data_IF_694430521536
#
_entry.id   IF_694430521536
#
_cell.length_a   1.000
_cell.length_b   1.000
_cell.length_c   1.000
_cell.angle_alpha   90.00
_cell.angle_beta   90.00
_cell.angle_gamma   90.00
#
_symmetry.space_group_name_H-M   'P 1'
#
loop_
_entity.id
_entity.type
_entity.pdbx_description
1 polymer ?
#
# COMPACT_ATOMS: atom_id res chain seq x y z
N UNK A 1 -29.69 12.12 -3.30
CA UNK A 1 -29.82 12.76 -2.41
C UNK A 1 -30.24 13.11 -1.14
N UNK A 2 -31.50 14.10 -1.12
CA UNK A 2 -32.89 14.09 -0.72
C UNK A 2 -33.41 13.07 0.06
N UNK A 3 -33.33 12.00 -0.58
CA UNK A 3 -34.08 10.83 -0.25
C UNK A 3 -32.83 10.19 1.17
N UNK A 4 -31.93 9.96 0.95
CA UNK A 4 -31.18 9.57 2.04
C UNK A 4 -30.60 10.87 2.84
N UNK A 5 -30.50 11.71 2.64
CA UNK A 5 -30.54 13.45 3.61
C UNK A 5 -31.90 13.42 4.85
N UNK A 6 -33.07 12.74 4.36
CA UNK A 6 -34.01 12.41 4.88
C UNK A 6 -34.11 11.09 5.48
N UNK A 7 -33.62 9.66 5.20
CA UNK A 7 -33.93 8.88 5.53
C UNK A 7 -33.04 8.39 6.48
N UNK A 8 -31.39 9.21 6.61
CA UNK A 8 -30.41 9.10 7.56
C UNK A 8 -30.29 10.91 8.67
N UNK A 9 -31.88 11.55 8.37
CA UNK A 9 -31.42 12.54 9.54
C UNK A 9 -31.12 12.67 10.59
N UNK A 10 -31.79 11.58 11.30
CA UNK A 10 -31.12 11.27 12.74
C UNK A 10 -29.64 11.07 12.58
N UNK A 11 -29.23 10.66 12.09
CA UNK A 11 -27.90 9.94 12.30
C UNK A 11 -26.95 11.48 12.36
N UNK A 12 -27.38 12.48 11.55
CA UNK A 12 -26.53 13.78 11.56
C UNK A 12 -27.00 14.90 12.48
N UNK A 13 -26.22 14.89 13.59
CA UNK A 13 -26.72 16.45 14.54
C UNK A 13 -26.59 18.00 13.87
N UNK A 14 -25.66 17.84 12.85
CA UNK A 14 -25.81 19.01 12.36
C UNK A 14 -24.69 19.54 11.38
N UNK A 15 -24.54 20.57 10.53
CA UNK A 15 -23.76 21.19 9.44
C UNK A 15 -22.46 21.53 10.03
N UNK A 16 -21.18 21.30 9.64
CA UNK A 16 -19.78 21.53 9.82
C UNK A 16 -19.61 22.29 8.60
N UNK A 17 -19.08 23.46 8.32
CA UNK A 17 -18.92 24.25 7.36
C UNK A 17 -17.81 24.50 6.59
N UNK A 18 -16.94 24.27 5.90
CA UNK A 18 -15.65 23.92 5.39
C UNK A 18 -15.57 25.33 4.58
N UNK A 19 -14.14 26.09 5.00
CA UNK A 19 -13.99 27.21 3.91
C UNK A 19 -13.26 26.96 2.19
N UNK A 20 -14.25 27.52 1.52
CA UNK A 20 -13.87 27.09 0.60
C UNK A 20 -12.55 27.47 -0.29
N UNK A 21 -12.18 28.86 0.09
CA UNK A 21 -10.86 29.92 0.31
C UNK A 21 -9.46 29.19 0.91
N UNK A 22 -9.86 28.48 1.63
CA UNK A 22 -8.76 27.70 2.33
C UNK A 22 -9.16 26.08 2.00
N UNK A 23 -8.20 25.20 1.30
CA UNK A 23 -8.57 24.32 0.97
C UNK A 23 -8.34 23.01 2.22
N UNK A 24 -7.79 23.34 3.37
CA UNK A 24 -7.50 22.46 4.09
C UNK A 24 -8.12 22.25 5.24
N UNK A 25 -9.16 23.74 5.41
CA UNK A 25 -10.17 23.66 6.17
C UNK A 25 -11.15 21.87 5.77
N UNK A 26 -11.56 21.74 5.13
CA UNK A 26 -12.15 20.22 4.48
C UNK A 26 -11.62 18.92 5.22
N UNK A 27 -10.44 19.04 5.41
CA UNK A 27 -9.72 17.74 6.30
C UNK A 27 -10.16 18.51 7.80
N UNK A 28 -9.97 19.59 8.51
CA UNK A 28 -10.38 19.47 9.45
C UNK A 28 -11.68 19.61 9.91
N UNK A 29 -12.78 20.21 8.86
CA UNK A 29 -13.94 19.73 9.16
C UNK A 29 -14.35 18.33 8.88
N UNK A 30 -13.52 17.57 8.08
CA UNK A 30 -14.04 15.97 8.21
C UNK A 30 -13.43 15.04 9.34
N UNK A 31 -12.52 15.67 10.21
CA UNK A 31 -12.36 15.12 11.88
C UNK A 31 -13.14 16.02 12.53
N UNK A 32 -13.81 17.00 12.60
CA UNK A 32 -14.68 17.43 13.49
C UNK A 32 -16.13 16.82 13.42
N UNK A 33 -16.58 16.27 11.76
CA UNK A 33 -17.65 15.70 11.51
C UNK A 33 -17.65 13.94 12.38
N UNK A 34 -16.70 13.52 12.40
CA UNK A 34 -16.21 12.77 13.20
C UNK A 34 -16.85 12.03 14.46
N UNK A 35 -16.37 13.83 15.18
CA UNK A 35 -16.25 14.02 16.53
C UNK A 35 -18.02 14.41 17.16
N UNK A 36 -18.63 14.98 16.11
CA UNK A 36 -19.44 15.89 16.40
C UNK A 36 -20.97 14.88 15.42
N UNK A 37 -20.75 14.36 14.86
CA UNK A 37 -21.91 13.32 13.96
C UNK A 37 -22.28 14.40 13.45
N UNK A 38 -21.75 15.10 12.42
CA UNK A 38 -21.88 16.00 11.49
C UNK A 38 -21.33 15.96 10.05
N UNK A 39 -22.55 16.96 9.30
CA UNK A 39 -21.97 16.48 7.91
C UNK A 39 -21.14 17.58 7.30
N UNK A 40 -20.23 17.59 6.46
CA UNK A 40 -19.24 18.63 5.92
C UNK A 40 -20.03 19.12 4.93
N UNK A 41 -20.60 20.26 5.17
CA UNK A 41 -21.30 21.01 3.37
C UNK A 41 -20.43 22.05 3.29
N UNK A 42 -20.56 22.78 2.05
CA UNK A 42 -19.61 24.02 1.09
C UNK A 42 -21.23 25.03 1.64
N UNK A 43 -20.33 26.41 1.71
CA UNK A 43 -21.15 27.20 2.42
C UNK A 43 -22.82 27.76 1.92
N UNK A 44 -22.62 27.25 0.01
CA UNK A 44 -24.07 27.52 -0.08
C UNK A 44 -25.28 26.39 -0.33
N UNK A 45 -24.42 25.11 0.22
CA UNK A 45 -25.33 23.85 0.54
C UNK A 45 -25.62 23.85 2.19
N UNK A 46 -25.22 25.03 3.19
CA UNK A 46 -25.76 25.05 4.53
C UNK A 46 -26.26 25.93 4.78
N UNK A 47 -26.51 26.67 3.57
CA UNK A 47 -28.15 28.29 3.26
C UNK A 47 -28.83 27.24 3.25
N UNK A 48 -28.95 25.95 1.94
CA UNK A 48 -29.92 25.63 1.66
C UNK A 48 -30.70 24.54 2.33
N UNK A 49 -29.91 23.87 3.33
CA UNK A 49 -30.17 22.69 3.65
C UNK A 49 -30.72 23.95 5.11
N UNK A 50 -29.83 24.68 6.19
CA UNK A 50 -30.68 24.95 7.14
C UNK A 50 -32.40 25.50 6.79
N UNK A 51 -32.30 25.89 5.46
CA UNK A 51 -33.72 26.73 5.50
C UNK A 51 -34.66 25.22 4.71
N UNK A 52 -34.20 24.13 4.47
CA UNK A 52 -35.03 22.90 3.64
C UNK A 52 -35.14 22.00 5.21
N UNK A 53 -34.03 21.92 5.82
CA UNK A 53 -34.25 20.95 6.14
C UNK A 53 -33.74 20.74 7.92
N UNK A 54 -34.27 22.32 8.51
CA UNK A 54 -33.61 22.91 9.82
C UNK A 54 -32.87 22.47 10.34
N UNK A 55 -31.33 22.21 9.63
CA UNK A 55 -30.08 21.48 10.44
C UNK A 55 -29.49 22.50 10.74
N UNK A 56 -28.87 22.64 12.45
CA UNK A 56 -27.84 23.66 12.81
C UNK A 56 -26.87 23.78 12.07
N UNK A 57 -25.85 24.30 12.31
CA UNK A 57 -24.95 25.01 12.37
C UNK A 57 -23.87 24.61 13.74
N UNK A 58 -22.72 23.16 13.42
CA UNK A 58 -22.09 23.05 14.77
C UNK A 58 -20.26 23.81 14.89
N UNK A 59 -20.27 23.91 13.46
CA UNK A 59 -19.32 24.78 13.26
C UNK A 59 -18.60 25.14 11.72
N UNK A 60 -18.58 26.62 11.65
CA UNK A 60 -18.48 27.38 10.53
C UNK A 60 -16.75 27.71 10.51
N UNK A 61 -15.90 26.65 9.47
CA UNK A 61 -14.68 27.04 10.04
C UNK A 61 -14.14 28.21 8.87
N UNK A 62 -14.98 29.10 7.87
CA UNK A 62 -14.64 30.26 7.48
C UNK A 62 -14.45 31.33 8.45
N UNK A 63 -14.87 31.63 9.69
CA UNK A 63 -14.62 32.47 11.11
C UNK A 63 -13.17 31.79 11.10
N UNK A 64 -12.55 31.32 11.41
CA UNK A 64 -11.22 30.13 11.76
C UNK A 64 -10.16 31.57 11.10
N UNK A 65 -9.43 32.37 11.57
CA UNK A 65 -8.25 33.01 10.98
C UNK A 65 -6.73 32.78 10.68
N UNK A 66 -6.94 31.02 9.88
CA UNK A 66 -5.70 30.85 9.97
C UNK A 66 -4.68 31.27 8.86
N UNK A 67 -4.03 31.51 8.71
CA UNK A 67 -2.68 32.43 7.37
C UNK A 67 -2.66 31.41 6.81
N UNK A 68 -2.32 30.05 7.02
CA UNK A 68 -1.73 29.10 6.06
C UNK A 68 -1.83 27.44 6.94
N UNK A 69 -1.80 26.28 6.19
CA UNK A 69 -2.01 24.85 6.47
C UNK A 69 -1.46 24.69 7.80
N UNK A 70 0.21 25.39 8.28
CA UNK A 70 0.63 24.56 9.67
C UNK A 70 -0.14 25.40 11.00
N UNK A 71 -0.72 26.16 10.57
CA UNK A 71 -1.27 26.96 12.00
C UNK A 71 -3.10 25.82 11.62
N UNK A 72 -3.40 25.81 10.83
CA UNK A 72 -4.73 25.33 11.08
C UNK A 72 -4.23 23.63 11.42
N UNK A 73 -3.22 22.96 11.27
CA UNK A 73 -3.06 21.24 11.47
C UNK A 73 -2.50 21.46 13.03
N UNK A 74 -1.85 22.56 13.41
CA UNK A 74 -1.09 22.75 14.82
C UNK A 74 -2.26 23.04 15.37
N UNK A 75 -3.42 23.70 14.80
CA UNK A 75 -4.55 23.84 15.85
C UNK A 75 -5.08 22.79 16.09
N UNK A 76 -5.92 22.20 14.94
CA UNK A 76 -6.42 20.52 14.88
C UNK A 76 -5.42 19.84 15.63
N UNK A 77 -4.11 19.63 15.78
CA UNK A 77 -3.93 18.96 16.70
C UNK A 77 -3.61 19.07 18.32
N UNK A 78 -4.14 20.07 18.27
CA UNK A 78 -3.98 20.99 19.64
C UNK A 78 -5.57 20.28 20.38
N UNK A 79 -6.54 20.85 19.02
CA UNK A 79 -7.96 20.88 19.65
C UNK A 79 -8.97 19.45 19.52
N UNK A 80 -8.36 18.87 18.44
CA UNK A 80 -9.29 17.70 17.96
C UNK A 80 -8.41 16.32 18.05
N UNK A 81 -6.86 16.20 17.79
CA UNK A 81 -6.49 14.77 17.59
C UNK A 81 -6.34 13.97 19.24
N UNK A 82 -6.62 14.97 20.07
CA UNK A 82 -6.73 14.00 21.85
C UNK A 82 -8.23 13.66 22.11
N UNK A 83 -9.25 13.57 21.01
CA UNK A 83 -10.40 13.20 20.98
C UNK A 83 -11.04 12.83 19.59
N UNK A 84 -9.69 11.98 19.14
CA UNK A 84 -9.63 11.65 17.82
C UNK A 84 -9.33 9.93 17.89
N UNK A 85 -9.71 9.08 17.33
CA UNK A 85 -9.24 7.78 17.19
C UNK A 85 -7.78 7.33 17.49
N UNK A 86 -7.51 6.86 18.22
CA UNK A 86 -5.80 6.22 18.70
C UNK A 86 -5.54 5.27 17.68
N UNK A 87 -6.19 4.53 16.94
CA UNK A 87 -6.14 3.40 16.11
C UNK A 87 -5.73 3.60 14.47
N UNK A 88 -5.77 4.88 14.52
CA UNK A 88 -5.84 5.50 12.66
C UNK A 88 -5.82 6.77 12.97
N UNK A 89 -4.47 6.93 11.89
CA UNK A 89 -4.18 8.74 11.53
C UNK A 89 -4.14 8.58 9.74
N UNK A 90 -4.99 9.81 9.17
CA UNK A 90 -5.31 10.32 7.64
C UNK A 90 -4.68 11.34 6.79
N UNK A 91 -3.87 11.15 6.27
CA UNK A 91 -3.19 11.81 5.48
C UNK A 91 -3.70 12.07 3.92
N UNK A 92 -4.82 13.44 3.48
CA UNK A 92 -5.37 13.19 2.98
C UNK A 92 -5.38 14.42 1.83
N UNK A 93 -5.24 14.43 0.40
CA UNK A 93 -5.33 15.75 -0.26
C UNK A 93 -6.40 16.76 -0.26
N UNK A 94 -7.04 17.82 0.18
CA UNK A 94 -7.55 18.70 0.35
C UNK A 94 -8.84 18.84 -0.78
N UNK A 95 -8.24 18.27 -2.02
CA UNK A 95 -8.84 18.34 -3.36
C UNK A 95 -9.61 16.72 -3.55
N UNK A 96 -9.01 16.07 -2.65
CA UNK A 96 -9.58 14.89 -2.95
C UNK A 96 -11.37 14.89 -2.14
N UNK A 97 -12.16 15.49 -2.95
CA UNK A 97 -13.80 15.60 -1.84
C UNK A 97 -14.13 14.33 -2.02
N UNK A 98 -13.80 12.88 -2.17
CA UNK A 98 -14.53 11.26 -2.11
C UNK A 98 -13.85 10.72 -1.69
N UNK A 99 -13.87 9.10 -1.69
CA UNK A 99 -13.25 8.51 -1.19
C UNK A 99 -13.37 7.85 0.34
N UNK A 100 -12.33 8.25 0.16
CA UNK A 100 -11.82 7.46 2.49
C UNK A 100 -12.33 8.92 3.01
N UNK A 101 -13.14 9.68 2.35
CA UNK A 101 -13.51 10.66 3.59
C UNK A 101 -14.81 10.33 4.55
N UNK A 102 -15.96 9.44 4.00
CA UNK A 102 -16.93 8.45 4.42
C UNK A 102 -16.09 8.01 5.74
N UNK A 103 -15.20 6.94 5.21
CA UNK A 103 -14.56 6.32 6.51
C UNK A 103 -13.79 6.66 7.73
N UNK A 104 -13.48 8.11 7.48
CA UNK A 104 -12.97 8.81 8.31
C UNK A 104 -13.33 9.49 9.40
N UNK A 105 -14.29 10.03 8.74
CA UNK A 105 -15.80 10.61 9.59
C UNK A 105 -16.23 8.86 10.36
N UNK A 106 -16.91 8.29 10.31
CA UNK A 106 -17.15 6.95 10.85
C UNK A 106 -16.14 6.34 11.93
N UNK A 107 -14.60 6.66 11.59
CA UNK A 107 -13.86 5.87 12.63
C UNK A 107 -13.91 7.09 13.07
N UNK A 108 -13.77 8.77 13.51
CA UNK A 108 -13.14 9.74 14.16
C UNK A 108 -11.81 9.60 13.70
N UNK A 109 -11.41 9.73 12.66
CA UNK A 109 -9.84 9.47 12.08
C UNK A 109 -8.91 11.23 12.11
N UNK A 110 -8.30 11.57 12.57
CA UNK A 110 -7.54 12.94 12.62
C UNK A 110 -7.03 12.42 10.96
N UNK A 111 -7.37 14.02 10.52
CA UNK A 111 -7.04 14.21 8.95
C UNK A 111 -6.11 15.23 9.08
N UNK A 112 -4.61 15.21 8.30
CA UNK A 112 -4.12 16.25 7.99
C UNK A 112 -3.42 16.54 6.25
N UNK A 113 -3.04 16.74 5.92
CA UNK A 113 -2.30 17.28 4.63
C UNK A 113 -1.06 18.09 4.88
N UNK A 114 0.29 17.40 5.07
CA UNK A 114 1.75 18.43 5.18
C UNK A 114 2.08 17.51 4.12
N UNK A 115 3.40 18.54 4.22
CA UNK A 115 4.53 18.17 3.22
C UNK A 115 6.21 17.61 3.77
N UNK A 116 5.87 16.48 3.99
CA UNK A 116 7.01 15.91 5.01
C UNK A 116 8.49 15.90 4.29
N UNK A 117 8.70 16.66 3.21
CA UNK A 117 10.00 17.23 2.79
C UNK A 117 10.19 18.61 3.37
N UNK A 118 9.14 19.21 3.65
CA UNK A 118 9.89 20.90 4.58
C UNK A 118 9.88 20.59 5.61
N UNK A 119 11.50 20.81 5.93
CA UNK A 119 12.35 20.23 6.93
C UNK A 119 12.73 21.80 7.67
N UNK A 120 12.38 22.83 6.47
CA UNK A 120 12.97 24.52 7.71
C UNK A 120 11.46 24.89 8.53
N UNK A 121 12.38 25.60 9.63
CA UNK A 121 11.35 25.99 10.87
C UNK A 121 10.85 27.22 9.93
N UNK A 122 9.75 27.35 9.70
CA UNK A 122 9.08 28.67 9.56
C UNK A 122 8.94 29.56 10.47
N UNK A 123 10.03 30.83 10.83
CA UNK A 123 9.81 31.61 11.72
C UNK A 123 8.46 32.34 11.87
N UNK A 124 7.87 32.61 11.09
CA UNK A 124 6.26 33.27 11.25
C UNK A 124 5.50 32.26 12.30
N UNK A 125 5.61 30.90 11.96
CA UNK A 125 4.72 30.12 12.48
C UNK A 125 5.70 29.06 13.86
N UNK A 126 6.03 29.25 14.86
CA UNK A 126 5.99 29.44 16.01
C UNK A 126 7.95 28.43 15.86
N UNK A 127 8.55 28.62 14.89
CA UNK A 127 9.34 27.88 14.34
C UNK A 127 9.18 26.54 14.02
N UNK A 128 8.20 26.35 13.72
CA UNK A 128 7.90 24.75 13.00
C UNK A 128 8.09 24.43 11.75
N UNK A 129 8.26 23.10 11.25
CA UNK A 129 7.80 22.79 9.79
C UNK A 129 6.97 21.76 9.89
N UNK A 130 6.30 21.76 8.61
CA UNK A 130 5.41 20.79 8.28
C UNK A 130 6.13 19.42 8.89
N UNK A 131 6.95 18.95 8.06
CA UNK A 131 7.74 17.44 8.93
C UNK A 131 7.71 17.79 10.42
N UNK A 132 7.90 18.81 9.99
CA UNK A 132 8.06 18.92 12.19
C UNK A 132 6.83 18.41 13.18
N UNK A 133 5.72 19.49 12.23
CA UNK A 133 4.43 19.03 12.44
C UNK A 133 3.76 17.41 12.51
N UNK A 134 4.21 16.88 10.99
CA UNK A 134 3.66 15.27 10.86
C UNK A 134 4.51 14.71 11.82
N UNK A 135 5.83 14.68 12.53
CA UNK A 135 6.33 13.86 13.43
C UNK A 135 5.44 14.08 14.51
N UNK A 136 4.96 15.28 15.17
CA UNK A 136 4.60 15.86 16.68
C UNK A 136 2.85 14.84 16.34
N UNK A 137 2.24 15.11 15.38
CA UNK A 137 1.15 14.15 14.73
C UNK A 137 1.19 12.46 15.10
N UNK A 138 1.91 11.94 14.33
CA UNK A 138 2.66 10.51 14.74
C UNK A 138 2.72 9.99 15.84
N UNK A 139 4.05 10.79 16.90
CA UNK A 139 4.05 10.69 17.85
C UNK A 139 2.97 10.35 19.35
N UNK A 140 1.94 10.61 18.64
CA UNK A 140 0.92 10.85 19.53
C UNK A 140 0.18 9.09 19.51
N UNK A 141 1.00 8.47 18.51
CA UNK A 141 0.20 6.98 18.31
C UNK A 141 1.05 6.01 19.20
N UNK A 142 0.40 4.91 19.27
CA UNK A 142 1.13 3.77 19.56
C UNK A 142 1.78 2.63 18.41
N UNK A 143 2.78 2.22 18.75
CA UNK A 143 3.23 1.23 17.63
C UNK A 143 1.97 0.63 16.99
N UNK A 144 1.68 0.04 15.76
CA UNK A 144 1.20 -0.44 15.35
C UNK A 144 -0.61 -0.02 15.11
N UNK A 145 -0.92 1.20 15.21
CA UNK A 145 -1.26 2.21 14.84
C UNK A 145 -1.56 2.33 12.94
N UNK A 146 -2.28 2.90 12.20
CA UNK A 146 -2.11 2.34 11.04
C UNK A 146 -2.41 3.94 10.19
N UNK A 147 -1.57 4.39 9.75
CA UNK A 147 -1.40 5.40 8.47
C UNK A 147 -2.68 4.94 7.25
N UNK A 148 -3.41 6.04 7.12
CA UNK A 148 -4.83 5.93 6.22
C UNK A 148 -4.43 7.10 5.32
N UNK A 149 -4.97 6.56 3.55
CA UNK A 149 -4.57 7.73 2.93
C UNK A 149 -3.53 7.41 1.96
N UNK A 150 -2.98 9.08 1.89
CA UNK A 150 -1.44 9.13 1.07
C UNK A 150 -1.04 10.07 1.55
N UNK A 151 0.26 10.59 0.96
CA UNK A 151 1.43 11.66 1.66
C UNK A 151 1.69 12.67 0.11
N UNK A 152 2.23 13.55 0.27
CA UNK A 152 2.50 14.51 -0.75
C UNK A 152 3.83 14.17 -1.72
N UNK A 153 4.50 13.31 -0.91
CA UNK A 153 5.62 12.79 -0.94
C UNK A 153 5.76 11.24 -0.50
N UNK A 154 5.90 10.10 -1.30
CA UNK A 154 5.90 8.50 -0.78
C UNK A 154 7.08 8.80 0.21
N UNK A 155 8.35 8.82 -0.28
CA UNK A 155 9.68 8.22 -0.01
C UNK A 155 9.79 8.87 1.86
N UNK A 156 9.48 10.10 1.63
CA UNK A 156 9.77 10.67 3.19
C UNK A 156 8.07 10.65 3.48
N UNK A 157 7.32 10.68 3.05
CA UNK A 157 5.90 10.19 3.95
C UNK A 157 6.04 9.19 4.81
N UNK A 158 6.37 8.15 4.21
CA UNK A 158 6.12 6.40 4.26
C UNK A 158 7.61 6.71 4.99
N UNK A 159 8.77 7.14 4.69
CA UNK A 159 9.70 7.11 6.28
C UNK A 159 9.61 7.09 7.41
N UNK A 160 8.48 8.70 7.12
CA UNK A 160 8.11 9.33 9.26
C UNK A 160 7.05 8.51 9.22
N UNK A 161 6.43 7.87 8.66
CA UNK A 161 5.85 6.87 9.23
C UNK A 161 6.05 5.47 9.84
N UNK A 162 7.17 4.83 9.01
CA UNK A 162 7.57 3.78 9.37
C UNK A 162 8.76 3.92 11.31
N UNK A 163 9.31 5.36 10.74
CA UNK A 163 10.21 5.61 12.07
C UNK A 163 9.16 5.66 13.47
N UNK A 164 7.86 6.19 13.13
CA UNK A 164 6.81 5.72 14.28
C UNK A 164 6.12 4.79 14.32
N UNK A 165 6.35 3.72 13.61
CA UNK A 165 6.09 2.27 13.58
C UNK A 165 4.82 2.26 13.28
N UNK A 166 3.99 2.72 12.14
CA UNK A 166 3.08 3.47 11.83
C UNK A 166 2.65 2.32 10.34
N UNK A 167 2.13 1.72 10.38
CA UNK A 167 1.95 0.95 8.84
C UNK A 167 0.92 1.75 7.87
N UNK A 168 1.23 1.93 6.35
CA UNK A 168 0.41 2.89 6.09
C UNK A 168 -0.48 1.42 5.02
N UNK A 169 -1.72 2.12 4.39
CA UNK A 169 -2.60 1.74 3.56
C UNK A 169 -2.99 2.57 2.58
N UNK A 170 -2.66 2.57 1.24
CA UNK A 170 -3.04 3.48 0.06
C UNK A 170 -4.00 3.28 0.18
N UNK A 171 -5.06 4.57 0.76
CA UNK A 171 -6.41 4.26 1.13
C UNK A 171 -7.14 5.90 0.08
N UNK A 172 -6.95 6.60 -0.43
CA UNK A 172 -7.25 7.90 -0.35
C UNK A 172 -8.42 7.76 -1.09
N UNK A 173 -8.16 6.80 -2.09
CA UNK A 173 -9.06 6.69 -3.71
C UNK A 173 -9.86 5.50 -3.16
N UNK A 174 -9.58 5.31 -2.25
CA UNK A 174 -10.41 3.57 -1.91
C UNK A 174 -11.96 4.24 -1.22
N UNK A 175 -12.80 3.80 -2.14
CA UNK A 175 -14.36 4.07 -2.12
C UNK A 175 -15.20 2.93 -1.14
N UNK A 176 -16.04 3.57 -0.29
CA UNK A 176 -16.73 3.05 0.62
C UNK A 176 -16.41 1.72 1.52
N UNK A 177 -15.30 2.40 2.46
CA UNK A 177 -14.30 1.74 2.84
C UNK A 177 -15.29 1.11 4.31
N UNK A 178 -15.98 2.31 4.58
CA UNK A 178 -16.55 1.84 5.92
C UNK A 178 -18.13 1.01 5.52
N UNK A 179 -18.28 0.55 4.19
CA UNK A 179 -19.09 -0.45 3.60
C UNK A 179 -18.21 -1.77 3.30
N UNK A 180 -17.27 -1.93 3.60
CA UNK A 180 -16.81 -2.99 2.66
C UNK A 180 -16.16 -3.51 4.25
N UNK A 181 -15.63 -2.98 5.00
CA UNK A 181 -15.43 -3.33 6.77
C UNK A 181 -16.52 -3.86 6.71
N UNK A 182 -17.35 -3.30 7.14
CA UNK A 182 -18.78 -3.70 7.87
C UNK A 182 -19.31 -5.28 7.22
N UNK A 183 -19.15 -5.18 6.22
CA UNK A 183 -19.76 -6.39 5.59
C UNK A 183 -18.68 -7.51 5.97
N UNK A 184 -19.50 -8.34 6.94
CA UNK A 184 -18.52 -9.68 6.99
C UNK A 184 -19.11 -10.92 5.88
N UNK A 185 -18.00 -11.05 4.92
CA UNK A 185 -18.38 -12.42 4.30
C UNK A 185 -18.83 -13.57 5.06
N UNK A 186 -19.90 -14.38 4.53
CA UNK A 186 -20.87 -15.56 5.25
C UNK A 186 -19.90 -16.24 4.57
N UNK A 187 -18.96 -16.55 3.24
CA UNK A 187 -17.91 -17.22 3.15
C UNK A 187 -16.59 -17.01 3.68
N UNK A 188 -16.06 -17.42 4.83
CA UNK A 188 -14.37 -17.14 4.81
C UNK A 188 -14.29 -18.54 4.75
N UNK A 189 -13.62 -18.72 3.48
CA UNK A 189 -12.80 -19.93 3.26
C UNK A 189 -12.20 -19.03 1.97
N UNK A 190 -10.78 -18.38 2.03
CA UNK A 190 -9.70 -18.92 0.86
C UNK A 190 -9.93 -19.99 0.40
N UNK A 191 -10.75 -20.29 -0.58
CA UNK A 191 -10.06 -21.35 -1.64
C UNK A 191 -8.45 -21.97 -1.43
N UNK A 192 -8.18 -22.37 -1.07
CA UNK A 192 -7.01 -22.84 -1.34
C UNK A 192 -6.47 -22.73 -2.83
N UNK A 193 -5.56 -21.47 -3.37
CA UNK A 193 -4.83 -21.43 -4.68
C UNK A 193 -5.11 -23.26 -4.78
N UNK A 194 -5.69 -23.29 -6.51
CA UNK A 194 -5.61 -24.65 -7.04
C UNK A 194 -4.15 -25.51 -6.56
N UNK A 195 -4.21 -26.71 -6.01
CA UNK A 195 -2.82 -27.12 -5.99
C UNK A 195 -1.82 -27.27 -7.05
N UNK A 196 -0.64 -26.89 -6.72
CA UNK A 196 0.27 -26.42 -8.16
C UNK A 196 0.61 -27.26 -8.61
N UNK A 197 0.60 -27.51 -10.02
CA UNK A 197 0.96 -28.59 -10.68
C UNK A 197 2.57 -28.63 -10.33
N UNK A 198 2.86 -29.86 -11.11
CA UNK A 198 3.96 -30.61 -10.96
C UNK A 198 5.35 -29.82 -10.88
N UNK A 199 6.05 -29.31 -10.23
CA UNK A 199 7.00 -28.59 -9.95
C UNK A 199 8.11 -28.81 -11.73
N UNK A 200 7.74 -28.16 -12.75
CA UNK A 200 8.64 -28.71 -13.17
C UNK A 200 10.41 -29.10 -13.59
N UNK A 201 10.90 -29.77 -13.97
CA UNK A 201 12.11 -30.49 -13.66
C UNK A 201 12.94 -29.82 -15.31
N UNK A 202 13.94 -28.51 -14.83
CA UNK A 202 15.25 -27.72 -15.61
C UNK A 202 15.82 -28.40 -15.92
N UNK A 203 16.02 -28.74 -17.18
CA UNK A 203 17.70 -28.73 -18.23
C UNK A 203 18.64 -28.44 -17.84
N UNK A 204 20.03 -28.70 -17.82
CA UNK A 204 20.65 -27.76 -17.38
C UNK A 204 21.07 -26.59 -18.33
N UNK A 205 20.16 -26.33 -19.24
CA UNK A 205 20.62 -25.07 -20.11
C UNK A 205 19.20 -24.18 -19.83
N UNK A 206 18.11 -24.61 -19.42
CA UNK A 206 16.78 -23.92 -19.43
C UNK A 206 17.09 -22.40 -18.49
N UNK A 207 15.85 -21.75 -18.46
CA UNK A 207 15.67 -20.65 -17.49
C UNK A 207 14.04 -20.72 -16.95
N UNK A 208 14.49 -20.66 -15.97
CA UNK A 208 12.70 -20.45 -14.95
C UNK A 208 12.78 -19.41 -15.07
N UNK A 209 11.31 -18.46 -15.20
CA UNK A 209 11.13 -17.28 -15.01
C UNK A 209 9.52 -17.48 -14.86
N UNK A 210 9.43 -16.35 -13.82
CA UNK A 210 7.92 -15.85 -13.35
C UNK A 210 8.17 -14.54 -13.72
N UNK A 211 6.76 -13.70 -13.59
CA UNK A 211 6.50 -12.71 -13.58
C UNK A 211 5.71 -11.67 -11.82
N UNK A 212 5.94 -10.89 -12.14
CA UNK A 212 5.03 -10.33 -10.26
C UNK A 212 4.59 -9.27 -10.88
N UNK A 213 3.33 -8.94 -11.09
CA UNK A 213 2.77 -7.35 -11.11
C UNK A 213 2.81 -6.49 -9.58
N UNK A 214 3.30 -5.33 -9.96
CA UNK A 214 3.44 -4.64 -8.69
C UNK A 214 2.35 -4.30 -7.74
N UNK A 215 2.27 -2.94 -7.05
CA UNK A 215 1.82 -1.93 -6.28
C UNK A 215 0.40 -2.67 -5.24
N UNK A 216 0.42 -4.35 -5.17
CA UNK A 216 -0.17 -4.75 -4.48
C UNK A 216 -0.58 -4.50 -2.90
N UNK A 217 0.37 -3.69 -2.67
CA UNK A 217 0.39 -2.88 -0.80
C UNK A 217 -1.03 -2.12 -0.64
N UNK A 218 -1.69 -1.45 -2.06
CA UNK A 218 -2.35 -0.24 -2.61
C UNK A 218 -3.46 -0.69 -2.45
N UNK A 219 -4.29 -0.27 -1.48
CA UNK A 219 -6.03 -1.11 -1.35
C UNK A 219 -6.64 -0.36 -2.43
N UNK A 220 -6.32 0.96 -2.84
CA UNK A 220 -7.18 1.40 -3.83
C UNK A 220 -6.62 1.25 -4.90
N UNK A 221 -5.34 0.40 -5.50
CA UNK A 221 -5.09 -0.44 -6.68
C UNK A 221 -6.15 -1.68 -6.58
N UNK A 222 -5.97 -2.63 -5.71
CA UNK A 222 -6.75 -3.46 -5.20
C UNK A 222 -8.29 -3.83 -5.90
N UNK A 223 -9.21 -2.61 -5.50
CA UNK A 223 -10.55 -1.87 -5.47
C UNK A 223 -10.64 -1.72 -7.12
N UNK A 224 -9.66 -0.94 -7.95
CA UNK A 224 -9.72 -0.42 -8.75
C UNK A 224 -8.88 -1.02 -10.04
N UNK A 225 -7.42 -0.74 -10.31
CA UNK A 225 -6.99 -1.41 -11.26
C UNK A 225 -6.49 -2.30 -11.11
N UNK A 226 -6.32 -3.51 -10.51
CA UNK A 226 -5.96 -4.36 -10.07
C UNK A 226 -7.30 -5.39 -11.21
N UNK A 227 -8.29 -4.82 -10.25
CA UNK A 227 -9.73 -5.57 -11.09
C UNK A 227 -10.00 -5.05 -12.58
N UNK A 228 -9.48 -4.09 -13.22
CA UNK A 228 -9.12 -3.95 -14.90
C UNK A 228 -8.43 -5.15 -15.22
N UNK A 229 -6.89 -5.45 -15.16
CA UNK A 229 -5.52 -6.12 -14.82
C UNK A 229 -6.32 -7.86 -14.75
N UNK A 230 -7.18 -7.83 -13.38
CA UNK A 230 -7.65 -9.08 -13.18
C UNK A 230 -8.81 -9.67 -14.49
N UNK A 231 -9.36 -8.96 -15.23
CA UNK A 231 -10.12 -9.10 -16.26
C UNK A 231 -9.72 -9.23 -17.87
N UNK A 232 -8.20 -9.42 -17.96
CA UNK A 232 -7.61 -9.56 -18.60
C UNK A 232 -7.59 -10.63 -19.42
N UNK A 233 -8.19 -10.53 -21.06
CA UNK A 233 -8.45 -11.86 -21.57
C UNK A 233 -7.90 -13.08 -21.54
N UNK A 234 -6.32 -12.49 -21.63
CA UNK A 234 -5.06 -13.43 -21.32
C UNK A 234 -4.46 -13.83 -20.32
N UNK A 235 -5.37 -13.37 -19.00
CA UNK A 235 -5.27 -14.28 -17.35
C UNK A 235 -5.96 -15.65 -17.64
N UNK A 236 -5.20 -16.56 -17.11
CA UNK A 236 -5.83 -17.74 -17.03
C UNK A 236 -4.96 -18.81 -17.76
N UNK A 237 -4.20 -17.87 -19.33
CA UNK A 237 -3.89 -18.85 -19.81
C UNK A 237 -2.04 -18.65 -19.67
N UNK A 238 -1.60 -17.89 -18.81
CA UNK A 238 -0.22 -17.86 -18.63
C UNK A 238 0.12 -18.02 -17.23
N UNK A 239 0.96 -18.09 -16.03
CA UNK A 239 1.49 -18.11 -14.84
C UNK A 239 1.77 -16.45 -14.53
N UNK A 240 1.09 -16.29 -13.80
CA UNK A 240 1.42 -14.68 -13.12
C UNK A 240 1.14 -14.90 -11.55
N UNK A 241 2.30 -13.79 -10.75
CA UNK A 241 2.09 -13.42 -9.63
C UNK A 241 1.69 -12.19 -9.92
N UNK A 242 0.66 -11.81 -8.26
CA UNK A 242 -0.20 -10.78 -7.93
C UNK A 242 0.27 -10.18 -6.58
N UNK A 243 0.96 -8.64 -6.78
CA UNK A 243 1.21 -8.84 -5.42
C UNK A 243 -0.30 -8.17 -4.45
N UNK A 244 -0.86 -8.46 -3.33
CA UNK A 244 -2.26 -8.04 -3.05
C UNK A 244 -2.12 -7.80 -1.33
N UNK A 245 -2.62 -6.84 -0.77
CA UNK A 245 -2.33 -6.53 0.57
C UNK A 245 -3.12 -7.59 1.72
N UNK A 246 -1.88 -8.09 2.66
CA UNK A 246 -2.82 -9.02 3.71
C UNK A 246 -3.59 -8.67 4.27
N UNK A 247 -3.69 -7.02 4.50
CA UNK A 247 -4.83 -6.71 5.44
C UNK A 247 -6.15 -6.27 4.59
N UNK A 248 -6.33 -6.90 3.33
CA UNK A 248 -7.68 -7.17 2.10
C UNK A 248 -8.50 -7.80 2.91
N UNK A 249 -8.15 -8.95 3.84
CA UNK A 249 -9.24 -9.30 4.20
C UNK A 249 -9.92 -9.41 5.61
N UNK A 250 -9.32 -7.96 5.99
CA UNK A 250 -9.62 -7.19 7.40
C UNK A 250 -10.13 -5.74 6.69
N UNK A 251 -9.85 -5.01 5.68
CA UNK A 251 -10.58 -4.25 5.21
C UNK A 251 -11.71 -4.15 4.01
N UNK A 252 -11.35 -5.51 3.45
CA UNK A 252 -12.29 -5.75 2.63
C UNK A 252 -12.93 -7.26 2.49
N UNK A 253 -13.38 -7.40 2.99
CA UNK A 253 -13.14 -8.95 3.57
C UNK A 253 -14.18 -9.63 1.71
N UNK A 254 -15.11 -8.81 1.43
CA UNK A 254 -16.03 -8.96 -0.13
C UNK A 254 -15.21 -9.15 -1.29
N UNK A 255 -14.28 -8.21 -1.17
CA UNK A 255 -13.28 -8.13 -2.06
C UNK A 255 -12.35 -9.16 -2.39
N UNK A 256 -11.63 -9.69 -1.11
CA UNK A 256 -10.91 -10.96 -0.65
C UNK A 256 -11.02 -11.93 -1.70
N UNK A 257 -12.52 -12.18 -0.99
CA UNK A 257 -13.11 -13.33 -1.42
C UNK A 257 -13.44 -13.39 -2.82
N UNK A 258 -13.69 -12.26 -3.68
CA UNK A 258 -14.14 -12.07 -5.10
C UNK A 258 -12.67 -13.04 -5.86
N UNK A 259 -11.50 -12.13 -5.41
CA UNK A 259 -10.52 -12.53 -5.78
C UNK A 259 -10.04 -14.09 -5.63
N UNK A 260 -10.41 -14.63 -4.46
CA UNK A 260 -10.17 -16.04 -4.37
C UNK A 260 -10.82 -16.71 -5.06
N UNK A 261 -12.27 -16.39 -4.91
CA UNK A 261 -13.25 -17.21 -6.06
C UNK A 261 -13.06 -17.36 -7.49
N UNK A 262 -12.48 -16.24 -7.90
CA UNK A 262 -11.91 -16.30 -9.24
C UNK A 262 -10.59 -16.55 -10.06
N UNK A 263 -10.16 -16.63 -8.77
CA UNK A 263 -8.07 -16.99 -8.96
C UNK A 263 -8.36 -18.53 -10.05
N UNK A 264 -7.44 -18.48 -10.97
CA UNK A 264 -6.53 -19.73 -12.03
C UNK A 264 -5.99 -20.49 -10.95
N UNK A 265 -5.62 -21.90 -11.97
CA UNK A 265 -4.15 -22.32 -11.47
C UNK A 265 -3.33 -21.79 -11.77
N UNK A 266 -3.28 -20.37 -12.88
CA UNK A 266 -1.99 -19.59 -13.56
C UNK A 266 -1.91 -18.27 -12.87
N UNK A 267 -2.97 -17.96 -11.54
CA UNK A 267 -2.98 -16.73 -10.63
C UNK A 267 -1.96 -17.13 -9.15
N UNK A 268 -1.09 -16.93 -9.22
CA UNK A 268 -0.24 -16.72 -7.72
C UNK A 268 -0.41 -15.73 -6.91
N UNK A 269 -1.12 -15.40 -5.26
CA UNK A 269 -1.15 -14.37 -4.50
C UNK A 269 0.47 -14.60 -3.74
N UNK A 270 0.91 -13.22 -4.08
CA UNK A 270 2.21 -12.44 -3.00
C UNK A 270 1.86 -11.64 -2.10
N UNK A 271 2.01 -11.63 -0.96
CA UNK A 271 2.06 -10.40 -0.04
C UNK A 271 3.14 -9.41 -0.66
N UNK A 272 2.35 -8.43 -0.50
CA UNK A 272 2.28 -6.76 -1.14
C UNK A 272 3.16 -6.29 -0.29
N UNK A 273 4.30 -5.14 -0.36
CA UNK A 273 5.18 -4.32 0.46
C UNK A 273 4.83 -4.10 1.71
N UNK A 274 5.55 -3.69 2.56
CA UNK A 274 6.31 -5.19 2.89
C UNK A 274 5.93 -5.78 4.11
N UNK A 275 4.08 -6.42 3.76
CA UNK A 275 3.73 -7.16 5.05
C UNK A 275 2.30 -6.82 5.41
N UNK A 276 2.12 -6.18 6.63
CA UNK A 276 0.79 -6.24 6.99
C UNK A 276 0.25 -4.62 6.34
N UNK A 277 1.17 -4.44 5.91
CA UNK A 277 0.70 -2.70 5.08
C UNK A 277 2.41 -2.23 4.74
N UNK A 278 2.23 -1.12 3.96
CA UNK A 278 3.59 -0.66 3.15
C UNK A 278 4.39 0.17 4.38
N UNK A 279 5.90 -0.20 4.53
CA UNK A 279 6.70 0.12 5.78
C UNK A 279 7.98 0.01 5.01
N UNK A 280 9.51 0.51 5.29
CA UNK A 280 10.87 0.37 4.84
C UNK A 280 11.09 -0.30 6.29
N UNK A 281 11.57 -1.77 5.89
CA UNK A 281 12.20 -2.35 6.61
C UNK A 281 13.39 -1.38 7.98
N UNK A 282 14.12 -0.94 6.67
CA UNK A 282 15.49 -0.47 7.66
C UNK A 282 15.35 0.73 8.46
N UNK A 283 13.52 1.74 8.63
CA UNK A 283 13.48 2.50 9.57
C UNK A 283 12.41 2.50 10.09
N UNK A 284 11.88 0.44 10.43
CA UNK A 284 11.37 0.66 11.54
C UNK A 284 11.65 0.16 12.18
N UNK A 285 11.19 0.61 13.76
CA UNK A 285 12.13 0.90 15.30
C UNK A 285 12.51 -0.67 15.58
N UNK A 286 13.18 -0.81 16.26
CA UNK A 286 13.75 -2.72 16.18
C UNK A 286 13.08 -3.04 17.34
N UNK A 287 12.46 -3.08 18.19
CA UNK A 287 12.48 -2.96 19.36
C UNK A 287 10.65 -3.51 18.74
N UNK A 288 9.88 -2.54 17.78
CA UNK A 288 8.47 -2.64 17.51
C UNK A 288 8.59 -4.53 15.81
N UNK A 289 9.31 -4.07 15.57
CA UNK A 289 8.97 -4.97 14.57
C UNK A 289 8.72 -6.42 14.77
N UNK A 290 9.22 -7.53 15.85
CA UNK A 290 8.36 -8.63 16.40
C UNK A 290 6.91 -7.90 16.44
N UNK A 291 5.97 -7.16 16.68
CA UNK A 291 4.60 -6.92 16.73
C UNK A 291 4.21 -6.73 15.37
N UNK A 292 5.06 -5.83 14.48
CA UNK A 292 4.67 -5.82 13.15
C UNK A 292 4.78 -7.15 12.48
N UNK A 293 5.64 -8.51 12.39
CA UNK A 293 6.34 -9.77 11.68
C UNK A 293 4.99 -10.58 12.41
N UNK A 294 4.51 -10.83 14.11
CA UNK A 294 3.33 -11.16 13.91
C UNK A 294 1.96 -11.11 13.44
N UNK A 295 1.91 -9.48 13.02
CA UNK A 295 0.88 -9.00 12.46
C UNK A 295 0.35 -9.68 11.26
N UNK A 296 1.68 -9.36 10.30
CA UNK A 296 1.76 -9.94 9.54
C UNK A 296 1.76 -10.77 8.89
N UNK A 297 2.37 -12.34 9.75
CA UNK A 297 1.92 -13.28 9.64
C UNK A 297 0.76 -14.03 9.65
N UNK A 298 0.08 -13.18 10.40
CA UNK A 298 -1.45 -14.01 10.51
C UNK A 298 -2.17 -13.52 9.54
N UNK A 299 -1.94 -12.24 9.31
CA UNK A 299 -2.54 -12.07 7.63
C UNK A 299 -2.53 -12.91 6.83
N UNK A 300 -1.15 -12.68 6.84
CA UNK A 300 -0.26 -14.27 5.77
C UNK A 300 -0.90 -15.23 5.62
N UNK A 301 -1.01 -15.91 6.64
CA UNK A 301 -1.63 -17.18 6.99
C UNK A 301 -3.25 -17.15 6.86
N UNK A 302 -4.35 -16.04 7.09
CA UNK A 302 -5.31 -16.01 7.05
C UNK A 302 -5.76 -15.91 5.52
N UNK A 303 -4.77 -15.41 4.57
CA UNK A 303 -5.01 -15.20 3.07
C UNK A 303 -4.17 -16.17 2.32
N UNK A 304 -3.64 -17.72 3.08
CA UNK A 304 -2.59 -18.56 2.94
C UNK A 304 -1.58 -18.09 1.62
N UNK A 305 -0.58 -16.71 2.04
CA UNK A 305 0.28 -15.93 1.72
C UNK A 305 1.58 -16.47 2.07
N UNK A 306 2.14 -17.68 1.02
CA UNK A 306 3.29 -17.76 1.44
C UNK A 306 4.69 -17.37 0.69
N UNK A 307 4.33 -16.21 0.42
CA UNK A 307 5.61 -15.68 -0.49
C UNK A 307 5.67 -13.70 -0.26
N UNK A 308 6.59 -12.96 0.26
CA UNK A 308 6.76 -11.75 0.42
C UNK A 308 7.69 -10.94 -0.43
N UNK A 309 7.05 -9.69 -0.74
CA UNK A 309 7.51 -8.82 -1.85
C UNK A 309 7.98 -7.73 -0.20
N UNK A 310 8.86 -7.42 -0.71
CA UNK A 310 9.65 -6.66 -0.05
C UNK A 310 10.37 -4.85 -0.84
N UNK A 311 9.68 -3.62 -0.41
CA UNK A 311 10.43 -2.85 -1.38
C UNK A 311 10.95 -1.79 0.84
N UNK A 312 12.39 -1.45 0.34
CA UNK A 312 12.91 -0.45 1.23
C UNK A 312 13.35 1.05 0.46
N UNK A 313 14.06 1.57 1.40
CA UNK A 313 14.62 2.95 0.83
C UNK A 313 16.04 3.03 1.21
N UNK A 314 16.88 3.83 0.72
CA UNK A 314 18.73 4.14 0.98
C UNK A 314 18.16 5.20 1.76
N UNK A 315 19.06 5.52 2.50
CA UNK A 315 19.12 6.94 3.10
C UNK A 315 18.95 8.01 2.81
N UNK A 316 19.69 8.26 1.51
CA UNK A 316 19.28 9.55 0.78
C UNK A 316 17.98 9.71 -0.25
N UNK A 317 16.88 8.56 -0.69
CA UNK A 317 15.81 8.74 -0.84
C UNK A 317 14.85 8.77 0.20
N UNK A 318 15.35 8.72 1.08
CA UNK A 318 14.47 8.85 2.54
C UNK A 318 14.25 10.33 2.82
N UNK A 319 14.87 11.35 2.41
CA UNK A 319 15.10 12.67 2.24
C UNK A 319 14.14 13.27 1.74
N UNK A 320 13.52 12.76 0.38
CA UNK A 320 12.83 13.78 -0.70
C UNK A 320 13.35 14.68 -1.53
N UNK A 321 14.85 14.74 -1.26
CA UNK A 321 15.43 15.87 -2.65
C UNK A 321 15.58 15.18 -3.75
N UNK A 322 14.96 16.07 -4.62
CA UNK A 322 15.11 15.61 -6.16
C UNK A 322 16.74 15.35 -6.72
N UNK A 323 17.35 15.91 -6.36
CA UNK A 323 19.11 15.70 -6.78
C UNK A 323 19.71 14.69 -6.53
N UNK A 324 19.37 14.38 -5.70
CA UNK A 324 20.25 13.11 -4.80
C UNK A 324 19.44 11.88 -5.07
N UNK A 325 18.13 11.83 -4.88
CA UNK A 325 16.99 10.27 -5.14
C UNK A 325 17.92 10.03 -6.53
N UNK A 326 18.16 10.83 -7.39
CA UNK A 326 18.62 10.44 -8.85
C UNK A 326 20.07 9.41 -9.07
N UNK A 327 20.69 9.67 -7.81
CA UNK A 327 22.55 8.79 -7.67
C UNK A 327 22.32 7.71 -7.08
N UNK A 328 21.12 7.40 -6.82
CA UNK A 328 21.01 5.33 -6.22
C UNK A 328 20.20 5.22 -6.56
N UNK A 329 19.72 4.55 -8.11
CA UNK A 329 18.91 3.61 -8.28
C UNK A 329 18.92 2.36 -8.08
N UNK A 330 18.58 2.01 -6.85
CA UNK A 330 19.05 0.70 -5.87
C UNK A 330 17.72 0.00 -6.26
N UNK A 331 16.73 0.10 -6.66
CA UNK A 331 15.52 -0.78 -6.90
C UNK A 331 14.75 -0.93 -5.66
N UNK A 332 15.07 0.05 -4.66
CA UNK A 332 14.48 -0.19 -3.74
C UNK A 332 14.54 -1.72 -2.45
N UNK A 333 16.10 -2.11 -3.00
CA UNK A 333 16.24 -3.25 -2.53
C UNK A 333 16.19 -2.95 -0.86
N UNK A 334 16.24 -4.19 0.08
CA UNK A 334 16.62 -4.28 1.35
C UNK A 334 17.99 -4.85 1.46
N UNK A 335 19.01 -4.24 1.89
CA UNK A 335 20.45 -4.23 1.54
C UNK A 335 20.92 -5.24 2.82
N UNK A 336 20.04 -4.48 3.97
CA UNK A 336 20.75 -5.33 5.25
C UNK A 336 20.34 -7.19 5.60
N UNK A 337 21.19 -8.20 5.65
CA UNK A 337 20.88 -9.26 5.49
C UNK A 337 20.61 -9.78 6.81
N UNK A 338 21.01 -9.13 7.74
CA UNK A 338 20.80 -9.33 9.18
C UNK A 338 19.06 -8.80 9.41
N UNK A 339 18.55 -7.90 8.71
CA UNK A 339 17.13 -7.62 8.98
C UNK A 339 16.47 -8.56 7.89
N UNK A 340 16.76 -8.66 7.06
CA UNK A 340 16.15 -10.09 5.76
C UNK A 340 16.02 -11.12 6.46
N UNK A 341 17.33 -11.69 7.53
CA UNK A 341 17.04 -12.77 8.25
C UNK A 341 15.64 -12.69 9.28
N UNK A 342 15.86 -11.29 10.06
CA UNK A 342 15.00 -11.04 11.06
C UNK A 342 13.53 -10.79 10.32
N UNK A 343 13.24 -10.71 9.05
CA UNK A 343 12.08 -10.77 8.36
C UNK A 343 11.71 -12.58 8.18
N UNK A 344 12.33 -13.15 7.84
CA UNK A 344 12.32 -14.72 7.48
C UNK A 344 11.63 -15.28 8.99
N UNK A 345 12.69 -14.91 9.67
CA UNK A 345 12.36 -15.99 11.26
C UNK A 345 11.18 -15.35 12.22
N UNK A 346 10.64 -13.98 11.67
CA UNK A 346 9.25 -13.85 12.37
C UNK A 346 8.09 -14.44 11.44
N UNK A 347 8.21 -14.48 10.34
CA UNK A 347 7.11 -15.02 9.37
C UNK A 347 7.42 -16.21 8.85
N UNK A 348 8.49 -17.54 9.20
CA UNK A 348 8.92 -18.37 8.71
C UNK A 348 7.47 -19.33 9.77
N UNK A 349 7.63 -18.90 11.08
CA UNK A 349 6.02 -19.86 11.46
C UNK A 349 4.67 -19.74 11.21
N UNK A 350 4.65 -18.75 10.18
CA UNK A 350 3.55 -18.24 9.24
C UNK A 350 3.60 -19.04 8.14
N UNK A 351 4.53 -19.96 7.61
CA UNK A 351 4.49 -20.39 6.00
C UNK A 351 4.97 -19.77 5.48
N UNK A 352 5.91 -18.84 5.56
CA UNK A 352 7.04 -18.04 4.30
C UNK A 352 8.11 -18.86 3.84
N UNK A 353 7.61 -18.83 2.63
CA UNK A 353 8.46 -19.92 1.69
C UNK A 353 9.23 -18.98 0.84
N UNK A 354 9.32 -17.93 0.49
CA UNK A 354 9.34 -17.14 -0.40
C UNK A 354 9.84 -15.66 0.02
N UNK A 355 10.96 -15.13 -0.29
CA UNK A 355 10.90 -13.27 0.11
C UNK A 355 11.58 -12.56 -1.81
N UNK A 356 10.50 -12.12 -2.02
CA UNK A 356 11.08 -11.12 -3.49
C UNK A 356 11.49 -10.00 -2.47
N UNK A 357 12.43 -9.23 -3.29
CA UNK A 357 13.54 -8.17 -2.79
C UNK A 357 13.88 -6.97 -3.85
N UNK A 358 13.03 -5.92 -3.38
CA UNK A 358 13.19 -4.65 -4.51
C UNK A 358 12.19 -4.35 -5.84
N UNK A 359 11.98 -3.10 -5.97
CA UNK A 359 11.02 -3.21 -7.15
C UNK A 359 11.99 -3.25 -8.37
N UNK A 360 13.13 -3.72 -8.50
CA UNK A 360 14.09 -3.91 -8.87
C UNK A 360 15.53 -3.92 -9.29
N UNK A 361 16.66 -4.93 -9.54
CA UNK A 361 17.83 -4.81 -10.28
C UNK A 361 18.20 -5.29 -11.43
N UNK A 362 19.61 -4.58 -12.47
CA UNK A 362 19.55 -5.64 -13.57
C UNK A 362 20.23 -6.63 -13.53
N UNK A 363 21.16 -7.01 -12.20
CA UNK A 363 21.47 -7.95 -11.95
C UNK A 363 21.01 -8.69 -10.80
N UNK A 364 19.96 -9.41 -10.69
CA UNK A 364 19.60 -10.27 -9.87
C UNK A 364 20.49 -11.16 -8.76
N UNK A 365 20.39 -10.87 -7.63
CA UNK A 365 21.23 -12.00 -6.61
C UNK A 365 20.18 -12.98 -5.87
N UNK A 366 20.64 -13.73 -5.52
CA UNK A 366 19.73 -14.91 -4.89
C UNK A 366 20.64 -15.89 -3.87
N UNK A 367 19.95 -15.95 -2.80
CA UNK A 367 20.48 -16.59 -1.55
C UNK A 367 19.89 -17.03 -0.72
N UNK A 368 19.99 -18.09 -0.35
CA UNK A 368 19.15 -19.13 1.39
C UNK A 368 19.41 -18.63 2.51
N UNK A 369 18.77 -18.57 3.42
CA UNK A 369 18.02 -17.61 4.51
C UNK A 369 17.15 -18.79 4.92
N UNK A 370 17.78 -19.85 6.07
CA UNK A 370 16.95 -20.54 7.04
C UNK A 370 16.42 -21.52 6.39
N UNK A 371 16.31 -21.87 4.72
CA UNK A 371 15.39 -22.49 4.23
C UNK A 371 14.25 -21.71 3.01
N UNK A 372 14.49 -20.81 3.03
CA UNK A 372 14.10 -19.57 2.55
C UNK A 372 15.00 -19.28 1.52
N UNK A 373 14.42 -18.99 0.35
CA UNK A 373 14.83 -17.95 -0.88
C UNK A 373 14.58 -16.56 -0.75
N UNK A 374 15.64 -15.64 -0.54
CA UNK A 374 15.58 -14.54 -0.86
C UNK A 374 15.91 -14.21 -2.24
N UNK A 375 15.16 -13.39 -3.13
CA UNK A 375 15.67 -13.55 -4.83
C UNK A 375 15.44 -11.90 -4.87
N UNK A 376 16.39 -11.21 -5.42
CA UNK A 376 15.91 -9.68 -6.03
C UNK A 376 15.21 -9.88 -7.37
N UNK A 377 14.01 -8.70 -7.23
CA UNK A 377 13.97 -8.72 -8.41
C UNK A 377 14.43 -8.45 -9.51
N UNK A 378 14.50 -8.84 -11.09
CA UNK A 378 14.50 -8.09 -11.97
C UNK A 378 13.83 -7.10 -12.84
N UNK A 379 14.79 -5.68 -12.60
CA UNK A 379 14.25 -4.60 -13.04
C UNK A 379 12.70 -4.16 -12.71
N UNK A 380 12.13 -3.10 -12.77
CA UNK A 380 10.38 -2.82 -13.23
C UNK A 380 10.61 -1.88 -14.26
N UNK A 381 9.89 -3.42 -14.85
CA UNK A 381 9.28 -3.78 -16.21
C UNK A 381 8.71 -3.19 -17.02
N UNK A 382 8.31 -2.24 -17.83
CA UNK A 382 6.59 -1.17 -17.77
C UNK A 382 6.29 -1.52 -19.41
N UNK A 383 6.69 -2.17 -20.36
CA UNK A 383 6.33 -2.75 -21.84
C UNK A 383 7.56 -3.84 -22.13
N UNK A 384 6.56 -4.36 -22.85
CA UNK A 384 7.36 -5.96 -23.54
C UNK A 384 8.83 -5.21 -24.01
N UNK A 385 9.18 -4.31 -24.40
CA UNK A 385 10.44 -4.18 -25.32
C UNK A 385 11.61 -4.66 -23.83
N UNK A 386 11.40 -3.49 -23.19
CA UNK A 386 12.23 -3.64 -21.51
C UNK A 386 11.80 -4.71 -21.20
N UNK A 387 11.09 -5.46 -20.83
CA UNK A 387 10.71 -6.95 -20.39
C UNK A 387 11.88 -7.67 -21.28
N UNK A 388 11.67 -7.78 -22.03
CA UNK A 388 12.84 -8.68 -23.19
C UNK A 388 14.18 -8.20 -23.14
N UNK A 389 14.61 -6.55 -22.97
CA UNK A 389 15.81 -6.54 -23.44
C UNK A 389 16.36 -6.94 -21.19
N UNK A 390 15.81 -6.72 -20.82
CA UNK A 390 15.77 -7.02 -19.10
C UNK A 390 16.43 -8.66 -19.08
N UNK A 391 15.63 -9.42 -19.62
CA UNK A 391 15.37 -11.20 -19.39
C UNK A 391 16.64 -11.49 -20.17
N UNK A 392 17.09 -10.67 -21.70
CA UNK A 392 17.96 -11.40 -22.11
C UNK A 392 19.45 -10.82 -21.56
N UNK A 393 19.59 -9.16 -21.10
CA UNK A 393 20.58 -8.95 -20.29
C UNK A 393 21.03 -10.07 -19.13
N UNK A 394 20.25 -10.07 -18.63
CA UNK A 394 20.15 -11.01 -17.01
C UNK A 394 20.52 -12.17 -17.66
N UNK A 395 20.17 -13.50 -18.80
CA UNK A 395 20.62 -14.44 -19.38
C UNK A 395 21.73 -14.60 -20.42
N UNK A 396 22.15 -13.27 -20.75
CA UNK A 396 23.20 -12.85 -21.52
C UNK A 396 25.02 -12.80 -20.08
N UNK A 397 24.36 -12.15 -19.12
CA UNK A 397 25.17 -11.42 -18.31
C UNK A 397 25.75 -12.58 -17.04
N UNK A 398 24.80 -13.67 -17.02
CA UNK A 398 24.86 -15.01 -15.61
C UNK A 398 24.93 -16.28 -16.46
N UNK A 399 26.33 -17.01 -16.52
CA UNK A 399 26.52 -18.04 -17.15
C UNK A 399 26.06 -19.25 -16.24
N UNK A 400 25.81 -19.09 -15.09
CA UNK A 400 24.84 -19.87 -14.05
C UNK A 400 24.32 -20.76 -14.07
N UNK A 401 23.52 -21.68 -14.30
CA UNK A 401 22.85 -22.70 -14.92
C UNK A 401 22.10 -23.67 -14.00
N UNK A 402 20.97 -23.99 -13.54
CA UNK A 402 19.64 -23.34 -14.09
C UNK A 402 19.81 -21.65 -13.85
N UNK A 403 19.51 -21.23 -14.64
CA UNK A 403 18.94 -19.60 -13.78
C UNK A 403 17.92 -19.23 -13.73
N UNK A 404 17.31 -18.26 -12.75
CA UNK A 404 15.77 -18.28 -12.30
C UNK A 404 15.96 -17.11 -12.26
N UNK A 405 14.48 -16.46 -12.85
CA UNK A 405 14.47 -15.03 -13.19
C UNK A 405 12.89 -14.69 -12.73
N UNK A 406 13.09 -13.53 -11.57
CA UNK A 406 11.26 -13.17 -11.32
C UNK A 406 11.83 -11.44 -11.92
N UNK A 407 10.91 -11.17 -12.71
CA UNK A 407 11.06 -9.70 -13.26
C UNK A 407 9.38 -9.65 -12.56
N UNK A 408 9.74 -8.16 -12.11
CA UNK A 408 8.50 -7.08 -11.56
C UNK A 408 8.04 -6.31 -12.83
N UNK A 409 6.84 -6.10 -12.69
CA UNK A 409 6.29 -5.40 -13.97
C UNK A 409 5.16 -4.58 -13.20
N UNK A 410 5.66 -3.51 -13.81
CA UNK A 410 4.83 -1.91 -13.33
C UNK A 410 3.33 -2.17 -13.73
N UNK A 411 2.70 -2.82 -12.48
CA UNK A 411 1.09 -2.93 -12.88
C UNK A 411 0.48 -1.75 -13.80
N UNK A 412 0.57 -0.38 -13.89
CA UNK A 412 -0.11 0.78 -14.88
C UNK A 412 0.39 0.59 -15.46
N UNK A 413 1.57 -0.28 -16.56
CA UNK A 413 1.79 -0.03 -17.71
C UNK A 413 2.03 -0.99 -18.37
N UNK A 414 1.64 -2.30 -18.33
CA UNK A 414 1.44 -3.44 -18.54
C UNK A 414 0.31 -4.36 -18.02
N UNK A 415 0.02 -5.35 -18.58
CA UNK A 415 -1.59 -6.10 -18.78
C UNK A 415 -0.84 -7.58 -18.69
N UNK A 416 -2.04 -8.75 -18.20
CA UNK A 416 -1.47 -9.89 -18.70
C UNK A 416 -1.05 -10.11 -20.26
N UNK A 417 -2.28 -9.15 -21.16
CA UNK A 417 -1.73 -9.68 -22.08
C UNK A 417 -0.31 -9.21 -22.90
N UNK A 418 0.24 -7.78 -22.34
CA UNK A 418 1.75 -7.91 -22.39
C UNK A 418 2.97 -8.68 -21.97
N UNK A 419 2.38 -9.21 -20.65
CA UNK A 419 3.64 -10.08 -20.60
C UNK A 419 2.92 -11.94 -21.62
N UNK A 420 1.77 -11.83 -21.94
CA UNK A 420 1.56 -13.11 -22.85
C UNK A 420 2.18 -12.83 -24.51
N UNK A 421 2.68 -11.52 -24.59
CA UNK A 421 3.63 -10.89 -26.00
C UNK A 421 4.76 -11.63 -25.52
N UNK A 422 5.20 -10.91 -24.37
CA UNK A 422 7.11 -11.24 -23.99
C UNK A 422 6.88 -12.84 -24.09
N UNK A 423 5.92 -13.38 -23.28
CA UNK A 423 6.43 -15.04 -23.77
C UNK A 423 6.41 -15.92 -25.03
N UNK A 424 5.49 -15.14 -25.89
CA UNK A 424 5.30 -15.14 -27.31
C UNK A 424 6.80 -15.18 -27.52
N UNK A 425 7.24 -14.15 -27.38
CA UNK A 425 8.67 -13.64 -27.82
C UNK A 425 10.13 -14.32 -27.47
N UNK A 426 9.80 -15.24 -26.18
CA UNK A 426 10.77 -15.65 -25.89
C UNK A 426 11.16 -17.11 -26.32
N UNK A 427 11.66 -17.76 -26.37
CA UNK A 427 12.00 -19.00 -26.83
C UNK A 427 12.31 -20.47 -26.14
N UNK A 428 12.40 -20.89 -26.71
CA UNK A 428 12.36 -22.39 -25.71
C UNK A 428 12.65 -22.93 -24.58
N UNK A 429 13.95 -22.09 -24.62
CA UNK A 429 14.90 -22.38 -23.50
C UNK A 429 14.38 -21.96 -22.38
N UNK A 430 12.94 -20.68 -22.55
CA UNK A 430 12.54 -20.23 -21.26
C UNK A 430 11.33 -21.34 -20.67
N UNK A 431 11.31 -21.31 -19.08
CA UNK A 431 10.32 -22.05 -18.74
C UNK A 431 9.55 -21.24 -17.63
N UNK A 432 8.15 -20.80 -18.13
CA UNK A 432 7.15 -19.85 -17.45
C UNK A 432 6.83 -20.87 -16.39
N UNK A 433 6.87 -20.37 -14.93
CA UNK A 433 6.21 -20.53 -14.11
C UNK A 433 5.53 -19.77 -12.70
N UNK A 434 4.97 -19.73 -11.93
CA UNK A 434 4.18 -18.92 -11.22
C UNK A 434 5.37 -18.65 -10.05
N UNK A 435 5.59 -17.18 -9.46
CA UNK A 435 6.66 -16.67 -8.25
C UNK A 435 7.17 -18.04 -7.28
N UNK A 436 5.75 -18.81 -6.56
CA UNK A 436 5.67 -19.35 -5.80
C UNK A 436 6.61 -20.74 -6.24
N UNK A 437 6.09 -21.01 -7.28
CA UNK A 437 7.00 -22.24 -7.90
C UNK A 437 8.01 -22.07 -8.39
N UNK A 438 8.87 -20.63 -8.75
CA UNK A 438 9.95 -20.32 -8.85
C UNK A 438 10.61 -20.56 -7.90
N UNK A 439 10.16 -19.99 -6.50
CA UNK A 439 10.62 -19.85 -5.20
C UNK A 439 11.15 -21.57 -4.33
N UNK A 440 10.10 -22.31 -4.55
CA UNK A 440 10.19 -23.64 -4.87
C UNK A 440 11.40 -24.65 -5.58
N UNK A 441 11.65 -24.25 -6.35
CA UNK A 441 12.61 -24.68 -7.95
C UNK A 441 13.69 -23.97 -6.91
N UNK A 442 13.94 -22.50 -6.72
CA UNK A 442 15.52 -22.36 -6.10
C UNK A 442 15.94 -22.94 -5.11
N UNK A 443 14.53 -23.31 -4.05
CA UNK A 443 15.13 -23.86 -2.90
C UNK A 443 15.20 -25.58 -2.92
N UNK A 444 15.29 -25.80 -4.20
CA UNK A 444 15.83 -27.12 -4.60
C UNK A 444 16.81 -27.21 -5.56
N UNK A 445 16.77 -26.47 -6.36
CA UNK A 445 18.01 -26.73 -7.34
C UNK A 445 19.21 -25.19 -6.80
N UNK A 446 19.71 -25.30 -5.85
CA UNK A 446 20.97 -25.01 -4.89
C UNK A 446 21.58 -26.14 -3.91
#
# INVERSE_FOLDING_TARGET
LEVLLIGYRTAIQGMIIYNPDFSDSINIATTMAGQRDGIVVSPTQAQDWQQTYNLPILADLRTYQWNNRLQAYDWARQNLLPNSSSHAVAGLDPKNAAGLRSFLVATNTFVYYLDSRNFLPDVTNNFQSERGLMQAIFKEYSPGAVHLGWFIDEGSGVSLTSDAALTVLATDNFYNLEVWTSVQSSTASAREAPLAEAVPTLSANQVAISFTISDGDNLQYIQHHMLRLWRDSSRGSIPIGWTISPALIQAAPGLAAYYYRTVSANDDFIAGPSGAGYMFPSRWPAQELPGFLQRTGRLMESMHLSTLEVLDIDFLQSTGIPIIANLRQTGMVLSDPNLQLRLIQGLLPYGLHGLLNGAGTKMPEVHIAQGVPVYQNLGLADSVSKTLELVRNAVSSNQQRPLFLNVYILAWSMTPSDIKQVIQQLGNQYVVVTPGTLMTMIAKGK
#
